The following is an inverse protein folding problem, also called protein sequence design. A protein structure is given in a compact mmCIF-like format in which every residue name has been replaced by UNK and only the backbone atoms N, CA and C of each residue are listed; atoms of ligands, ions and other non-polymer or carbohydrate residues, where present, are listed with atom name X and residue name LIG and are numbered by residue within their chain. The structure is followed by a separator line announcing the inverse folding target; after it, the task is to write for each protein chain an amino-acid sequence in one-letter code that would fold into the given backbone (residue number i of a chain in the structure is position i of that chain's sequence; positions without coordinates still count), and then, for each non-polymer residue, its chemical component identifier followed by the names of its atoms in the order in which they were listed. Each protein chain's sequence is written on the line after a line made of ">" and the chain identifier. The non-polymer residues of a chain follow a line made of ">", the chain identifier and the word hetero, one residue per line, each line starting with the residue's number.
data_IF_015165716386
#
_entry.id   IF_015165716386
#
_cell.length_a   1.000
_cell.length_b   1.000
_cell.length_c   1.000
_cell.angle_alpha   90.00
_cell.angle_beta   90.00
_cell.angle_gamma   90.00
#
_symmetry.space_group_name_H-M   'P 1'
#
loop_
_entity.id
_entity.type
_entity.pdbx_description
1 polymer ?
#
# COMPACT_ATOMS: atom_id res chain seq x y z
N UNK A 1 21.18 15.64 -6.95
CA UNK A 1 21.24 14.13 -6.68
C UNK A 1 19.51 13.99 -6.13
N UNK A 2 19.80 14.70 -4.96
CA UNK A 2 18.27 13.94 -4.30
C UNK A 2 16.71 14.68 -4.89
N UNK A 3 16.79 15.76 -5.95
CA UNK A 3 15.67 15.74 -6.47
C UNK A 3 15.03 14.68 -7.42
N UNK A 4 15.96 14.05 -8.15
CA UNK A 4 15.95 12.59 -8.97
C UNK A 4 14.94 11.90 -8.33
N UNK A 5 15.94 11.52 -7.26
CA UNK A 5 15.60 10.55 -6.34
C UNK A 5 14.00 11.00 -5.53
N UNK A 6 14.05 12.20 -5.40
CA UNK A 6 12.77 12.23 -4.81
C UNK A 6 11.42 12.25 -5.47
N UNK A 7 11.37 12.64 -7.36
CA UNK A 7 10.33 12.28 -8.52
C UNK A 7 10.20 10.75 -8.62
N UNK A 8 11.34 10.13 -8.54
CA UNK A 8 11.40 8.70 -9.05
C UNK A 8 10.82 7.77 -7.81
N UNK A 9 10.60 7.74 -6.16
CA UNK A 9 10.22 7.77 -5.07
C UNK A 9 8.64 8.23 -5.04
N UNK A 10 8.23 9.26 -5.13
CA UNK A 10 6.61 10.11 -5.76
C UNK A 10 6.19 8.73 -6.62
N UNK A 11 6.77 8.83 -7.41
CA UNK A 11 6.40 8.11 -8.94
C UNK A 11 5.93 6.17 -8.62
N UNK A 12 7.07 6.04 -8.06
CA UNK A 12 7.00 4.48 -7.25
C UNK A 12 5.96 3.92 -6.75
N UNK A 13 5.43 4.94 -5.35
CA UNK A 13 4.33 5.31 -4.24
C UNK A 13 3.03 4.81 -5.48
N UNK A 14 3.47 6.24 -5.95
CA UNK A 14 1.75 6.08 -7.36
C UNK A 14 1.58 4.87 -7.80
N UNK A 15 2.64 4.59 -8.73
CA UNK A 15 2.47 3.23 -9.08
C UNK A 15 2.17 1.84 -8.66
N UNK A 16 2.97 2.00 -7.04
CA UNK A 16 2.13 0.83 -6.43
C UNK A 16 0.76 1.02 -5.56
N UNK A 17 0.46 2.38 -5.28
CA UNK A 17 -0.85 2.45 -4.96
C UNK A 17 -2.10 2.57 -5.97
N UNK A 18 -1.47 2.69 -6.76
CA UNK A 18 -2.79 2.61 -8.20
C UNK A 18 -2.91 1.22 -8.82
N UNK A 19 -2.06 0.10 -8.29
CA UNK A 19 -2.26 -1.34 -8.77
C UNK A 19 -3.35 -1.28 -7.65
N UNK A 20 -4.59 -2.61 -8.12
CA UNK A 20 -5.42 -3.16 -7.58
C UNK A 20 -4.87 -3.96 -6.62
N UNK A 21 -5.31 -3.64 -5.86
CA UNK A 21 -5.23 -4.53 -4.62
C UNK A 21 -6.58 -4.60 -3.78
N UNK A 22 -6.25 -5.79 -2.01
CA UNK A 22 -7.78 -6.09 -1.56
C UNK A 22 -8.00 -4.85 -0.61
N UNK A 23 -6.93 -3.44 -0.05
CA UNK A 23 -7.62 -2.58 0.08
C UNK A 23 -8.03 -1.16 -0.79
N UNK A 24 -7.47 -1.30 -1.91
CA UNK A 24 -8.35 -0.56 -3.22
C UNK A 24 -9.78 -0.97 -3.55
N UNK A 25 -10.07 -2.38 -3.35
CA UNK A 25 -11.11 -3.23 -3.72
C UNK A 25 -12.29 -3.04 -2.28
N UNK A 26 -11.40 -2.88 -1.37
CA UNK A 26 -12.21 -2.91 -0.47
C UNK A 26 -12.84 -1.28 -0.23
N UNK A 27 -12.05 -0.36 -0.49
CA UNK A 27 -12.37 1.37 -0.81
C UNK A 27 -13.76 1.67 -1.62
N UNK A 28 -13.22 0.97 -3.06
CA UNK A 28 -13.95 0.71 -4.22
C UNK A 28 -15.61 0.43 -3.32
N UNK A 29 -15.55 -0.64 -2.92
CA UNK A 29 -16.83 -1.33 -2.51
C UNK A 29 -17.66 -0.75 -1.74
N UNK A 30 -16.79 0.19 -0.58
CA UNK A 30 -17.48 1.25 0.07
C UNK A 30 -18.09 2.35 -0.56
N UNK A 31 -17.37 2.53 -1.53
CA UNK A 31 -18.53 3.52 -2.28
C UNK A 31 -19.86 3.80 -2.87
N UNK A 32 -20.24 2.21 -3.17
CA UNK A 32 -20.90 1.43 -3.49
C UNK A 32 -22.24 1.37 -2.78
N UNK A 33 -22.25 1.11 -1.43
CA UNK A 33 -23.01 0.66 -0.50
C UNK A 33 -23.09 1.18 0.65
N UNK A 34 -22.39 2.07 1.40
CA UNK A 34 -22.40 2.80 2.70
C UNK A 34 -22.42 4.67 2.26
N UNK A 35 -22.55 5.05 0.97
CA UNK A 35 -22.27 6.40 0.44
C UNK A 35 -20.75 6.82 0.20
N UNK A 36 -20.51 7.84 -0.40
CA UNK A 36 -19.41 8.77 -0.28
C UNK A 36 -18.72 9.04 0.57
N UNK A 37 -19.54 9.75 1.66
CA UNK A 37 -19.22 10.44 3.38
C UNK A 37 -18.65 8.83 3.86
N UNK A 38 -19.00 8.24 3.75
CA UNK A 38 -18.66 6.94 4.71
C UNK A 38 -17.49 6.40 4.48
N UNK A 39 -17.20 5.97 3.22
CA UNK A 39 -16.21 5.77 1.97
C UNK A 39 -14.72 6.61 2.67
N UNK A 40 -15.09 7.71 2.72
CA UNK A 40 -14.23 9.02 3.51
C UNK A 40 -13.45 8.70 4.43
N UNK A 41 -14.45 8.42 5.66
CA UNK A 41 -13.50 8.44 6.97
C UNK A 41 -12.60 6.62 7.00
N UNK A 42 -12.80 5.85 5.57
CA UNK A 42 -11.89 4.81 5.71
C UNK A 42 -10.42 5.57 5.29
N UNK A 43 -10.34 6.17 4.59
CA UNK A 43 -8.93 6.41 4.43
C UNK A 43 -7.93 7.27 5.33
N UNK A 44 -8.07 7.49 6.49
CA UNK A 44 -7.25 8.03 7.44
C UNK A 44 -6.86 6.17 8.25
N UNK A 45 -8.29 5.50 8.15
CA UNK A 45 -7.64 4.09 8.65
C UNK A 45 -6.76 3.19 7.38
N UNK A 46 -6.74 3.56 6.29
CA UNK A 46 -5.87 2.63 5.47
C UNK A 46 -4.70 3.45 5.92
N UNK A 47 -4.37 4.72 6.12
CA UNK A 47 -3.23 5.15 5.67
C UNK A 47 -2.25 4.84 7.64
N UNK A 48 -3.48 4.72 8.30
CA UNK A 48 -2.89 3.78 9.80
C UNK A 48 -2.19 2.84 9.62
N UNK A 49 -3.35 1.69 8.85
CA UNK A 49 -2.54 0.43 8.27
C UNK A 49 -1.62 0.23 7.72
N UNK A 50 -1.29 1.05 7.05
CA UNK A 50 0.45 1.39 6.04
C UNK A 50 1.60 1.81 6.58
N UNK A 51 1.11 2.83 7.65
CA UNK A 51 1.80 3.06 8.64
C UNK A 51 2.43 2.06 9.41
N UNK A 52 1.63 1.89 10.34
CA UNK A 52 2.26 0.38 11.12
C UNK A 52 2.69 -0.74 10.33
N UNK A 53 2.31 -1.05 8.71
CA UNK A 53 2.34 -2.06 8.62
C UNK A 53 3.65 -2.21 7.67
N UNK A 54 4.52 -0.57 6.96
CA UNK A 54 5.70 -0.25 7.02
C UNK A 54 7.04 -0.42 7.90
N UNK A 55 6.37 0.23 8.98
CA UNK A 55 6.12 0.54 10.55
C UNK A 55 7.17 -1.08 10.90
N UNK A 56 6.52 -2.10 10.73
CA UNK A 56 6.83 -2.94 12.02
C UNK A 56 7.57 -3.87 10.59
N UNK A 57 7.31 -3.98 9.57
CA UNK A 57 8.28 -4.53 8.28
C UNK A 57 9.76 -4.24 8.13
N UNK A 58 9.91 -2.61 8.69
CA UNK A 58 11.02 -1.89 8.72
C UNK A 58 11.70 -2.09 10.20
N UNK A 59 10.84 -2.37 11.05
CA UNK A 59 11.51 -3.07 12.17
C UNK A 59 11.73 -4.27 12.27
N UNK A 60 11.34 -5.49 12.07
CA UNK A 60 11.68 -6.64 11.86
C UNK A 60 12.97 -6.37 10.99
N UNK A 61 12.99 -6.21 9.79
CA UNK A 61 14.25 -6.09 9.12
C UNK A 61 15.35 -5.88 9.56
N UNK A 62 15.25 -4.36 10.77
CA UNK A 62 16.73 -3.89 11.34
C UNK A 62 17.16 -4.90 12.07
N UNK A 63 15.85 -5.31 13.37
CA UNK A 63 16.15 -6.42 14.09
C UNK A 63 16.95 -7.86 13.37
N UNK A 64 16.53 -8.01 12.13
CA UNK A 64 17.05 -9.53 11.71
C UNK A 64 18.33 -9.27 10.84
N UNK A 65 18.32 -8.23 10.61
CA UNK A 65 20.13 -7.72 9.60
C UNK A 65 20.98 -7.96 10.02
N UNK A 66 21.40 -7.88 11.18
CA UNK A 66 22.85 -8.44 12.17
C UNK A 66 23.14 -9.40 11.96
N UNK A 67 22.19 -10.88 12.36
CA UNK A 67 21.92 -11.58 12.31
C UNK A 67 22.09 -12.55 10.68
N UNK A 68 20.80 -11.75 9.66
CA UNK A 68 21.18 -12.12 8.47
C UNK A 68 20.67 -11.45 7.68
N UNK A 69 22.15 -10.71 7.19
CA UNK A 69 22.54 -9.89 5.52
C UNK A 69 21.55 -10.28 4.17
N UNK A 70 21.48 -11.42 4.27
CA UNK A 70 21.07 -12.27 3.32
C UNK A 70 19.52 -11.90 2.80
N UNK A 71 18.69 -11.85 3.79
CA UNK A 71 17.28 -11.85 4.38
C UNK A 71 16.40 -10.49 3.87
N UNK A 72 17.39 -9.30 3.14
CA UNK A 72 17.24 -8.07 2.53
C UNK A 72 17.07 -8.09 1.15
N UNK A 73 18.09 -9.21 0.66
CA UNK A 73 17.94 -9.55 -0.88
C UNK A 73 17.19 -10.57 -1.35
N UNK A 74 16.75 -11.48 -0.20
CA UNK A 74 15.49 -12.50 -0.30
C UNK A 74 14.19 -11.48 -0.36
N UNK A 75 14.18 -10.16 0.46
CA UNK A 75 12.72 -10.12 0.26
C UNK A 75 12.68 -9.11 -0.71
N UNK A 76 14.10 -8.47 -1.38
CA UNK A 76 14.01 -7.26 -2.36
C UNK A 76 13.62 -8.49 -3.95
N UNK A 77 14.02 -9.42 -3.74
CA UNK A 77 13.30 -10.65 -4.87
C UNK A 77 11.91 -11.06 -4.74
N UNK A 78 11.48 -11.50 -3.74
CA UNK A 78 10.09 -11.43 -2.79
C UNK A 78 9.34 -10.50 -3.75
N UNK A 79 9.53 -9.30 -3.04
CA UNK A 79 8.86 -8.44 -3.48
C UNK A 79 9.12 -7.47 -4.89
N UNK A 80 9.85 -7.95 -5.78
CA UNK A 80 9.86 -7.85 -7.22
C UNK A 80 9.00 -8.90 -7.89
N UNK A 81 9.13 -10.41 -7.21
CA UNK A 81 8.27 -11.24 -7.85
C UNK A 81 6.99 -11.23 -7.74
N UNK A 82 6.87 -10.93 -6.41
CA UNK A 82 5.21 -10.39 -6.00
C UNK A 82 4.94 -9.10 -7.01
N UNK A 83 5.60 -7.84 -7.64
CA UNK A 83 4.95 -7.16 -8.46
C UNK A 83 4.38 -7.91 -9.68
N UNK A 84 5.34 -8.52 -9.96
CA UNK A 84 5.52 -9.35 -11.44
C UNK A 84 4.08 -10.21 -11.47
N UNK A 85 4.17 -11.12 -10.22
CA UNK A 85 2.92 -11.92 -10.44
C UNK A 85 1.58 -10.94 -10.40
N UNK A 86 1.53 -9.73 -9.51
CA UNK A 86 0.76 -8.91 -9.32
C UNK A 86 -0.03 -8.51 -10.55
N UNK A 87 1.01 -8.13 -11.59
CA UNK A 87 0.79 -7.32 -12.50
C UNK A 87 0.47 -8.75 -13.87
N UNK A 88 0.39 -9.13 -14.07
CA UNK A 88 0.35 -10.74 -14.83
C UNK A 88 -1.16 -11.44 -13.82
N UNK A 89 -1.59 -11.25 -12.41
CA UNK A 89 -2.47 -11.49 -12.11
C UNK A 89 -3.66 -10.61 -12.84
N UNK A 90 -3.16 -9.58 -12.58
CA UNK A 90 -4.23 -8.65 -13.21
C UNK A 90 -4.89 -8.48 -14.60
N UNK A 91 -3.80 -8.66 -15.07
CA UNK A 91 -3.57 -8.57 -17.16
C UNK A 91 -4.89 -10.22 -16.79
N UNK A 92 -4.43 -10.96 -16.55
CA UNK A 92 -5.79 -12.14 -16.52
C UNK A 92 -6.76 -11.85 -16.18
N UNK A 93 -7.11 -11.47 -14.97
CA UNK A 93 -8.39 -11.01 -14.47
C UNK A 93 -9.12 -10.05 -15.24
N UNK A 94 -8.38 -9.15 -15.99
CA UNK A 94 -9.01 -8.38 -16.79
C UNK A 94 -10.38 -8.82 -17.69
N UNK A 95 -10.40 -10.63 -17.74
CA UNK A 95 -11.03 -11.12 -18.66
C UNK A 95 -12.26 -11.59 -17.71
N UNK A 96 -12.05 -11.82 -16.20
CA UNK A 96 -13.24 -12.54 -15.13
C UNK A 96 -14.08 -11.35 -14.92
N UNK A 97 -15.04 -11.60 -15.04
CA UNK A 97 -16.81 -11.18 -13.98
C UNK A 97 -15.96 -10.51 -12.93
N UNK A 98 -16.52 -9.73 -12.64
CA UNK A 98 -16.50 -8.94 -11.25
C UNK A 98 -17.40 -10.28 -10.12
N UNK A 99 -16.40 -11.02 -9.33
CA UNK A 99 -16.88 -11.77 -8.20
C UNK A 99 -17.70 -10.42 -7.44
N UNK A 100 -19.02 -10.74 -7.30
CA UNK A 100 -19.76 -10.04 -6.71
C UNK A 100 -19.10 -10.41 -5.22
N UNK A 101 -18.62 -9.44 -4.23
CA UNK A 101 -18.34 -9.59 -2.82
C UNK A 101 -19.38 -8.86 -2.25
N UNK A 102 -19.99 -10.54 -2.02
CA UNK A 102 -20.90 -10.69 -0.99
C UNK A 102 -21.33 -9.90 0.26
N UNK A 103 -22.04 -9.12 0.29
CA UNK A 103 -22.62 -8.11 1.31
C UNK A 103 -21.84 -8.79 2.75
N UNK A 104 -20.41 -8.61 2.79
CA UNK A 104 -19.59 -8.32 4.23
C UNK A 104 -19.79 -6.59 4.60
N UNK A 105 -20.63 -6.68 5.62
CA UNK A 105 -20.50 -5.26 6.30
C UNK A 105 -18.92 -4.40 6.73
N UNK A 106 -18.82 -3.38 5.67
CA UNK A 106 -17.48 -2.94 5.49
C UNK A 106 -17.13 -2.30 7.10
N UNK A 107 -16.75 -3.16 7.40
CA UNK A 107 -16.04 -2.63 8.97
C UNK A 107 -14.68 -2.19 8.72
N UNK A 108 -14.74 -0.70 9.92
CA UNK A 108 -12.94 -0.29 9.34
C UNK A 108 -12.12 -0.97 10.37
N UNK A 109 -12.28 -2.25 11.06
CA UNK A 109 -11.09 -3.38 11.72
C UNK A 109 -10.60 -4.18 10.81
N UNK A 110 -11.45 -4.20 9.72
CA UNK A 110 -11.59 -5.29 8.42
C UNK A 110 -10.28 -4.45 7.48
N UNK A 111 -10.57 -3.54 7.10
CA UNK A 111 -10.06 -2.79 6.49
C UNK A 111 -8.37 -2.59 7.03
N UNK A 112 -8.49 -1.92 8.31
CA UNK A 112 -6.99 -2.03 9.40
C UNK A 112 -6.14 -3.06 8.84
N UNK A 113 -7.27 -4.18 9.14
CA UNK A 113 -6.19 -5.18 9.09
C UNK A 113 -5.73 -6.02 7.96
N UNK A 114 -6.78 -5.53 6.92
CA UNK A 114 -6.34 -6.17 5.51
C UNK A 114 -5.19 -4.81 4.59
N UNK A 115 -4.89 -4.16 5.38
CA UNK A 115 -3.76 -3.00 4.77
C UNK A 115 -2.31 -3.37 5.64
N UNK A 116 -2.86 -4.05 6.75
CA UNK A 116 -1.89 -4.18 7.98
C UNK A 116 -0.56 -5.45 7.21
N UNK A 117 -1.85 -6.31 6.67
CA UNK A 117 -1.61 -7.63 6.18
C UNK A 117 -1.24 -7.16 4.31
N UNK A 118 -1.04 -6.50 3.90
CA UNK A 118 -1.21 -6.03 2.43
C UNK A 118 0.25 -6.05 2.50
N UNK A 119 0.96 -6.69 1.49
CA UNK A 119 2.07 -7.24 0.90
C UNK A 119 2.83 -6.20 0.12
N UNK A 120 2.05 -5.08 0.17
CA UNK A 120 2.48 -3.78 -0.34
C UNK A 120 3.39 -3.03 0.35
N UNK A 121 2.63 -3.37 1.85
CA UNK A 121 3.56 -2.55 3.15
C UNK A 121 5.16 -3.25 3.29
N UNK A 122 5.14 -4.72 2.87
CA UNK A 122 6.25 -4.95 2.55
C UNK A 122 7.46 -4.56 1.39
N UNK A 123 6.62 -4.22 0.47
CA UNK A 123 7.13 -3.59 -0.82
C UNK A 123 7.87 -2.39 -0.60
N UNK A 124 6.59 -1.36 0.23
CA UNK A 124 6.98 0.11 0.70
C UNK A 124 8.41 0.08 1.77
N UNK A 125 8.71 -0.89 2.35
CA UNK A 125 9.28 -0.83 3.60
C UNK A 125 10.27 -1.37 2.94
N UNK A 126 10.86 -2.57 2.23
CA UNK A 126 11.69 -2.87 1.93
C UNK A 126 12.58 -2.61 0.33
N UNK A 127 11.55 -1.82 -0.94
CA UNK A 127 11.52 -2.14 -2.21
C UNK A 127 11.77 -0.57 -2.63
N UNK A 128 10.89 0.68 -1.97
CA UNK A 128 10.07 1.52 -2.69
C UNK A 128 10.92 2.68 -1.29
N UNK A 129 10.41 2.55 -0.39
CA UNK A 129 11.40 3.52 0.91
C UNK A 129 12.91 3.84 0.24
N UNK A 130 13.39 5.08 0.42
CA UNK A 130 15.09 5.57 0.26
C UNK A 130 15.78 4.38 1.73
N UNK A 131 16.56 3.87 1.59
CA UNK A 131 17.39 3.17 2.50
C UNK A 131 17.81 4.57 4.08
N UNK A 132 18.20 6.13 3.01
CA UNK A 132 18.29 6.91 4.30
C UNK A 132 17.17 7.14 5.43
N UNK A 133 15.86 7.04 4.89
CA UNK A 133 14.47 7.10 5.86
C UNK A 133 15.18 6.48 7.22
N UNK A 134 15.87 5.51 7.39
CA UNK A 134 15.49 4.56 8.75
C UNK A 134 17.12 5.17 9.14
N UNK A 135 17.73 6.58 8.77
CA UNK A 135 18.92 6.70 9.69
C UNK A 135 18.08 7.76 10.71
N UNK A 136 16.77 8.33 10.55
CA UNK A 136 16.51 9.74 12.08
C UNK A 136 14.98 9.09 11.97
N UNK A 137 14.56 9.76 12.83
CA UNK A 137 13.25 9.83 12.85
C UNK A 137 12.84 11.15 12.22
N UNK A 138 13.29 12.25 11.79
CA UNK A 138 13.01 13.04 10.96
C UNK A 138 12.91 13.03 9.30
N UNK A 139 13.61 12.02 8.99
CA UNK A 139 14.16 11.36 7.60
C UNK A 139 12.66 10.54 7.79
N UNK A 140 11.93 9.39 8.69
CA UNK A 140 10.92 8.59 8.47
C UNK A 140 9.90 9.73 8.48
N UNK A 141 9.66 10.29 9.59
CA UNK A 141 8.40 11.31 9.47
C UNK A 141 8.49 11.70 7.77
N UNK A 142 8.92 12.70 7.69
CA UNK A 142 9.43 12.83 6.21
C UNK A 142 8.91 12.34 5.14
N UNK A 143 9.66 11.26 4.84
CA UNK A 143 8.96 10.06 3.92
C UNK A 143 7.01 9.55 4.13
N UNK A 144 7.34 9.32 4.97
CA UNK A 144 5.60 9.40 5.28
C UNK A 144 5.09 10.35 5.32
N UNK A 145 5.04 11.61 5.33
CA UNK A 145 4.43 12.68 5.01
C UNK A 145 4.16 12.54 3.22
N UNK A 146 5.44 12.31 2.86
CA UNK A 146 5.26 12.37 1.32
C UNK A 146 4.62 11.21 1.08
N UNK A 147 4.53 10.08 1.76
CA UNK A 147 3.50 8.83 1.43
C UNK A 147 2.15 9.29 1.61
N UNK A 148 1.78 9.65 2.53
CA UNK A 148 0.85 10.05 3.06
C UNK A 148 -0.24 10.70 2.12
N UNK A 149 0.76 11.94 1.69
CA UNK A 149 0.09 12.84 0.59
C UNK A 149 0.14 12.03 -1.21
N UNK A 150 0.54 11.23 -1.33
CA UNK A 150 0.50 10.23 -2.58
C UNK A 150 -0.74 9.49 -2.06
N UNK A 151 -1.18 8.88 -0.92
CA UNK A 151 -1.86 7.73 -0.68
C UNK A 151 -3.38 8.75 -0.65
N UNK A 152 -3.70 9.57 0.02
CA UNK A 152 -4.73 10.29 -0.24
C UNK A 152 -5.67 10.47 -1.41
N UNK A 153 -5.01 11.24 -2.93
CA UNK A 153 -5.15 11.07 -4.07
C UNK A 153 -5.56 9.65 -4.23
N UNK A 154 -4.77 8.78 -4.36
CA UNK A 154 -5.09 7.30 -4.53
C UNK A 154 -6.16 6.26 -4.20
N UNK A 155 -6.50 6.92 -2.83
CA UNK A 155 -7.53 6.10 -2.27
C UNK A 155 -8.81 7.19 -2.54
N UNK A 156 -9.07 8.36 -2.57
CA UNK A 156 -9.95 9.20 -3.23
C UNK A 156 -10.43 8.62 -4.87
N UNK A 157 -9.39 8.46 -5.66
CA UNK A 157 -9.73 7.72 -6.95
C UNK A 157 -10.55 6.43 -6.76
N UNK A 158 -9.30 5.46 -5.97
CA UNK A 158 -10.47 4.36 -5.90
C UNK A 158 -12.01 4.41 -5.41
N UNK A 159 -11.95 5.23 -4.14
CA UNK A 159 -13.27 5.43 -4.00
C UNK A 159 -14.30 6.07 -4.64
N UNK A 160 -14.11 6.91 -5.95
CA UNK A 160 -14.76 7.46 -6.62
C UNK A 160 -15.08 6.36 -8.06
N UNK A 161 -13.68 6.02 -8.53
CA UNK A 161 -13.65 4.93 -9.30
C UNK A 161 -14.72 3.73 -8.95
N UNK A 162 -15.03 3.04 -7.49
CA UNK A 162 -15.72 2.00 -7.11
C UNK A 162 -17.40 3.04 -7.34
N UNK A 163 -17.74 4.12 -7.07
CA UNK A 163 -19.32 4.73 -7.29
C UNK A 163 -19.69 4.14 -8.95
N UNK A 164 -18.14 3.97 -9.82
CA UNK A 164 -18.75 4.41 -11.13
C UNK A 164 -19.02 3.15 -11.66
N UNK A 165 -18.87 2.18 -11.08
CA UNK A 165 -19.01 0.75 -11.84
C UNK A 165 -19.71 -0.04 -10.63
#
# INVERSE_FOLDING_TARGET
>A
MFMVASWLFIFAVFAVLLIPGPTNAFLASAAHHPGLLKAFHLVPIELLGYIYGISLWSLLIHLTMPTWPMLIHLLHVVSAAYVIWLAFHLWKSSHLKQHSLKHKTLNRSMLFKSTLHNPKSILFAVGIFPVWTWDSFQNYAYVLAIFSLCLVPCALFWIYFGRQV
#
